data_IF_869150061952
#
_entry.id   IF_869150061952
#
_cell.length_a   1.000
_cell.length_b   1.000
_cell.length_c   1.000
_cell.angle_alpha   90.00
_cell.angle_beta   90.00
_cell.angle_gamma   90.00
#
_symmetry.space_group_name_H-M   'P 1'
#
loop_
_entity.id
_entity.type
_entity.pdbx_description
1 polymer ?
#
# COMPACT_ATOMS: atom_id res chain seq x y z
N UNK A 1 -12.74 6.50 13.39
CA UNK A 1 -12.97 7.41 12.68
C UNK A 1 -13.76 5.56 11.12
N UNK A 2 -14.01 5.80 10.04
CA UNK A 2 -14.51 4.47 9.37
C UNK A 2 -12.41 3.85 8.85
N UNK A 3 -11.65 4.98 8.64
CA UNK A 3 -10.74 4.73 7.99
C UNK A 3 -9.71 3.99 9.45
N UNK A 4 -9.51 4.91 10.67
CA UNK A 4 -9.03 4.03 11.59
C UNK A 4 -9.35 2.71 11.57
N UNK A 5 -10.77 2.36 11.56
CA UNK A 5 -11.27 0.81 11.44
C UNK A 5 -10.44 -0.12 10.57
N UNK A 6 -10.60 0.68 9.18
CA UNK A 6 -9.94 0.51 8.59
C UNK A 6 -8.71 -0.09 8.73
N UNK A 7 -7.51 0.60 9.07
CA UNK A 7 -6.39 0.61 9.19
C UNK A 7 -5.97 -0.28 10.62
N UNK A 8 -6.94 -0.50 11.28
CA UNK A 8 -6.70 -1.63 12.13
C UNK A 8 -7.53 -2.92 11.74
N UNK A 9 -8.36 -3.00 11.05
CA UNK A 9 -8.29 -4.55 10.22
C UNK A 9 -7.15 -4.98 9.40
N UNK A 10 -6.91 -3.54 8.93
CA UNK A 10 -5.58 -4.16 7.82
C UNK A 10 -4.44 -4.45 8.17
N UNK A 11 -4.23 -3.82 9.13
CA UNK A 11 -3.04 -4.14 10.33
C UNK A 11 -3.31 -5.00 10.91
N UNK A 12 -3.79 -5.65 12.24
CA UNK A 12 -4.17 -6.76 12.21
C UNK A 12 -4.00 -8.34 10.89
N UNK A 13 -4.71 -7.95 10.01
CA UNK A 13 -4.44 -8.81 8.68
C UNK A 13 -3.07 -8.98 8.82
N UNK A 14 -2.34 -7.85 8.37
CA UNK A 14 -0.98 -7.79 7.89
C UNK A 14 -0.40 -8.81 9.18
N UNK A 15 -0.63 -8.74 10.33
CA UNK A 15 0.19 -8.90 11.33
C UNK A 15 0.11 -10.61 11.41
N UNK A 16 -1.24 -11.04 11.21
CA UNK A 16 -1.58 -12.67 11.36
C UNK A 16 -1.28 -13.32 9.88
N UNK A 17 -1.04 -12.89 8.94
CA UNK A 17 -0.51 -13.34 7.59
C UNK A 17 1.26 -13.36 7.84
N UNK A 18 1.24 -12.61 7.94
CA UNK A 18 3.32 -12.41 8.03
C UNK A 18 3.72 -11.94 9.63
N UNK A 19 4.02 -12.94 10.49
CA UNK A 19 4.54 -12.95 11.31
C UNK A 19 5.73 -11.99 11.20
N UNK A 20 6.58 -11.63 10.67
CA UNK A 20 8.07 -11.35 10.07
C UNK A 20 7.92 -9.58 10.43
N UNK A 21 6.31 -8.64 10.35
CA UNK A 21 5.93 -7.82 10.97
C UNK A 21 5.95 -7.70 12.10
N UNK A 22 7.68 -7.42 13.34
CA UNK A 22 7.90 -7.05 14.46
C UNK A 22 7.32 -5.50 14.92
N UNK A 23 7.37 -4.60 13.67
CA UNK A 23 6.82 -3.29 14.37
C UNK A 23 5.89 -2.74 14.84
N UNK A 24 5.90 -2.09 16.60
CA UNK A 24 5.06 -1.61 17.10
C UNK A 24 3.53 -1.19 16.41
N UNK A 25 2.67 -1.58 17.26
CA UNK A 25 1.05 -0.82 16.49
C UNK A 25 1.19 0.23 16.68
N UNK A 26 1.93 1.04 17.14
CA UNK A 26 2.01 2.60 17.47
C UNK A 26 2.40 3.46 16.07
N UNK A 27 3.70 2.69 15.86
CA UNK A 27 4.44 2.84 14.12
C UNK A 27 3.71 2.95 13.31
N UNK A 28 3.28 1.28 13.16
CA UNK A 28 2.78 0.34 12.34
C UNK A 28 1.35 0.98 12.09
N UNK A 29 0.57 1.33 12.74
CA UNK A 29 -0.60 2.02 12.17
C UNK A 29 -0.95 3.17 11.92
N UNK A 30 0.24 4.25 12.32
CA UNK A 30 0.35 5.52 11.95
C UNK A 30 1.05 5.33 10.77
N UNK A 31 1.91 4.90 10.03
CA UNK A 31 2.43 4.70 8.91
C UNK A 31 1.11 3.95 7.66
N UNK A 32 0.53 3.01 8.35
CA UNK A 32 -0.52 2.51 7.47
C UNK A 32 -1.38 3.60 7.18
N UNK A 33 -2.30 4.65 8.07
CA UNK A 33 -2.48 5.60 7.73
C UNK A 33 -2.24 6.64 7.31
N UNK A 34 -1.12 6.89 7.06
CA UNK A 34 -0.46 7.81 6.27
C UNK A 34 -0.49 7.66 4.71
N UNK A 35 -0.24 6.39 4.50
CA UNK A 35 -0.54 5.72 3.22
C UNK A 35 -2.28 5.59 2.53
N UNK A 36 -2.87 4.92 3.66
CA UNK A 36 -3.87 5.23 3.27
C UNK A 36 -4.48 6.76 2.85
N UNK A 37 -4.24 7.85 3.26
CA UNK A 37 -4.81 9.18 3.55
C UNK A 37 -3.74 9.76 2.16
N UNK A 38 -3.17 9.30 1.81
CA UNK A 38 -2.50 9.22 0.02
C UNK A 38 -3.58 8.38 -0.57
N UNK A 39 -3.24 6.94 -0.68
CA UNK A 39 -4.19 6.16 -1.31
C UNK A 39 -5.83 6.54 -1.57
N UNK A 40 -6.08 7.96 -0.66
CA UNK A 40 -7.30 8.52 -0.35
C UNK A 40 -7.64 9.73 -1.51
N UNK A 41 -6.30 10.15 -1.90
CA UNK A 41 -6.26 11.07 -2.66
C UNK A 41 -5.93 10.69 -4.15
N UNK A 42 -5.84 9.41 -4.36
CA UNK A 42 -6.15 8.83 -5.62
C UNK A 42 -7.65 8.55 -6.12
N UNK A 43 -7.99 8.55 -7.11
CA UNK A 43 -9.49 8.19 -7.78
C UNK A 43 -9.83 6.87 -7.55
N UNK A 44 -9.82 5.80 -6.66
CA UNK A 44 -9.77 4.52 -6.12
C UNK A 44 -11.34 4.19 -5.44
N UNK A 45 -11.69 3.14 -6.81
CA UNK A 45 -13.34 2.53 -6.14
C UNK A 45 -13.39 1.54 -5.32
N UNK A 46 -12.39 1.20 -5.77
CA UNK A 46 -12.15 -0.25 -4.89
C UNK A 46 -11.52 -0.40 -3.32
N UNK A 47 -11.77 -1.24 -2.83
CA UNK A 47 -11.82 -1.07 -1.52
C UNK A 47 -10.42 -2.01 -1.11
N UNK A 48 -10.44 -3.01 -1.86
CA UNK A 48 -9.24 -4.14 -2.18
C UNK A 48 -8.07 -3.65 -2.28
N UNK A 49 -8.14 -2.70 -3.62
CA UNK A 49 -6.92 -1.92 -4.14
C UNK A 49 -6.32 -1.15 -2.83
N UNK A 50 -7.00 -0.45 -2.30
CA UNK A 50 -6.94 0.25 -1.00
C UNK A 50 -5.88 -1.08 0.42
N UNK A 51 -6.60 -1.93 0.11
CA UNK A 51 -5.61 -3.04 1.17
C UNK A 51 -4.10 -3.28 0.02
N UNK A 52 -4.68 -3.32 -0.71
CA UNK A 52 -3.20 -3.59 -1.48
C UNK A 52 -2.08 -2.76 -1.62
N UNK A 53 -2.24 -1.25 -1.49
CA UNK A 53 -1.59 -0.54 -1.55
C UNK A 53 -1.46 0.02 0.28
N UNK A 54 -1.66 -1.04 1.42
CA UNK A 54 -1.72 -1.13 2.57
C UNK A 54 -0.57 -1.98 2.46
N UNK A 55 -0.78 -3.08 2.02
CA UNK A 55 0.71 -4.13 1.97
C UNK A 55 1.45 -3.65 1.20
N UNK A 56 1.59 -2.79 -0.13
CA UNK A 56 2.96 -2.00 0.07
C UNK A 56 3.11 -1.81 0.46
N UNK A 57 3.12 -0.51 1.15
CA UNK A 57 3.61 -0.39 2.38
C UNK A 57 3.86 -0.61 3.73
N UNK A 58 3.73 -1.88 3.76
CA UNK A 58 3.92 -2.91 4.97
C UNK A 58 5.02 -3.78 4.80
N UNK A 59 5.25 -3.82 3.10
CA UNK A 59 6.57 -4.53 3.09
C UNK A 59 7.97 -3.60 2.40
N UNK A 60 7.23 -2.39 1.37
CA UNK A 60 8.31 -1.40 1.47
C UNK A 60 7.83 -0.29 1.76
N UNK A 61 8.30 0.30 3.02
CA UNK A 61 7.60 1.61 3.85
C UNK A 61 7.94 2.77 2.75
N UNK A 62 7.30 3.46 2.81
CA UNK A 62 6.94 4.74 1.73
C UNK A 62 7.46 4.63 0.40
N UNK A 63 6.74 3.99 -0.24
CA UNK A 63 6.87 3.33 -1.44
C UNK A 63 6.15 4.51 -2.53
N UNK A 64 5.17 4.81 -2.12
CA UNK A 64 4.65 5.96 -2.64
C UNK A 64 4.97 7.50 -2.54
N UNK A 65 6.21 7.59 -1.73
CA UNK A 65 6.82 9.05 -1.32
C UNK A 65 7.74 9.36 -2.75
N UNK A 66 8.35 7.86 -3.06
CA UNK A 66 9.21 8.06 -4.12
C UNK A 66 8.56 8.87 -5.13
N UNK A 67 9.37 9.82 -6.25
CA UNK A 67 8.81 10.62 -7.07
C UNK A 67 8.47 9.74 -8.35
N UNK A 68 9.05 8.11 -8.70
CA UNK A 68 8.78 7.39 -9.65
C UNK A 68 7.65 7.10 -9.86
N UNK A 69 7.34 6.51 -8.17
CA UNK A 69 5.75 5.75 -7.97
C UNK A 69 4.71 6.62 -7.91
N UNK A 70 5.19 8.07 -6.72
CA UNK A 70 3.66 9.57 -7.24
C UNK A 70 3.63 9.00 -8.90
N UNK A 71 4.57 9.86 -9.80
CA UNK A 71 4.52 10.07 -11.20
C UNK A 71 3.65 8.55 -11.52
N UNK A 72 4.00 7.47 -11.22
CA UNK A 72 3.33 5.87 -12.04
C UNK A 72 2.00 5.84 -11.44
N UNK A 73 1.78 6.51 -10.35
CA UNK A 73 0.32 6.86 -9.56
C UNK A 73 -0.83 7.36 -10.04
N UNK A 74 0.07 8.66 -10.71
CA UNK A 74 -0.86 10.13 -10.97
C UNK A 74 -0.86 9.87 -12.68
N UNK A 75 0.19 9.68 -13.08
CA UNK A 75 0.04 10.54 -14.88
C UNK A 75 -0.70 9.29 -15.40
N UNK A 76 -1.47 9.70 -15.99
CA UNK A 76 -3.00 8.62 -16.77
C UNK A 76 -1.72 8.45 -18.22
N UNK A 77 -1.76 6.84 -18.89
CA UNK A 77 -1.13 6.32 -19.21
C UNK A 77 -1.95 5.10 -20.18
N UNK A 78 -3.50 5.65 -20.16
CA UNK A 78 -4.40 4.99 -20.37
C UNK A 78 -4.96 3.78 -19.80
N UNK A 79 -4.65 3.42 -18.70
CA UNK A 79 -4.70 2.34 -17.25
C UNK A 79 -5.62 3.14 -16.25
N UNK A 80 -6.22 2.46 -15.72
CA UNK A 80 -6.88 3.01 -14.55
C UNK A 80 -6.00 3.42 -13.41
N UNK A 81 -5.96 3.89 -12.31
CA UNK A 81 -5.08 4.34 -10.73
C UNK A 81 -5.07 2.89 -10.19
N UNK A 82 -6.20 1.79 -10.38
CA UNK A 82 -6.20 0.39 -9.56
C UNK A 82 -5.25 -0.33 -10.30
N UNK A 83 -5.49 -0.67 -12.12
CA UNK A 83 -4.46 -0.90 -12.45
C UNK A 83 -2.89 -0.98 -12.16
N UNK A 84 -3.11 0.11 -12.16
CA UNK A 84 -1.42 1.15 -11.72
C UNK A 84 -0.72 0.63 -10.45
N UNK A 85 -2.03 0.60 -9.52
CA UNK A 85 -1.67 0.06 -8.59
C UNK A 85 -1.37 -1.50 -8.15
N UNK A 86 -2.09 -2.19 -8.32
CA UNK A 86 -1.68 -3.63 -9.32
C UNK A 86 -0.36 -3.98 -9.96
N UNK A 87 -0.22 -3.15 -10.92
CA UNK A 87 1.06 -3.31 -11.68
C UNK A 87 2.38 -3.31 -10.89
N UNK A 88 2.18 -2.39 -10.30
CA UNK A 88 3.37 -1.97 -9.34
C UNK A 88 3.43 -2.64 -8.41
N UNK A 89 2.62 -3.29 -7.27
CA UNK A 89 2.88 -4.89 -6.99
C UNK A 89 3.58 -6.07 -7.78
N UNK A 90 2.65 -6.17 -8.52
CA UNK A 90 3.41 -7.23 -9.37
C UNK A 90 4.97 -6.74 -9.46
N UNK A 91 5.15 -5.97 -9.99
CA UNK A 91 6.75 -5.38 -10.33
C UNK A 91 7.40 -5.55 -8.77
N UNK A 92 6.82 -4.97 -7.87
CA UNK A 92 7.98 -5.25 -6.29
C UNK A 92 7.76 -6.42 -6.26
N UNK A 93 6.83 -7.58 -6.08
CA UNK A 93 6.95 -8.92 -6.25
C UNK A 93 7.89 -9.53 -6.94
N UNK A 94 8.01 -9.70 -7.82
CA UNK A 94 8.47 -9.87 -8.99
C UNK A 94 9.96 -9.60 -9.06
N UNK A 95 10.05 -8.03 -8.59
CA UNK A 95 11.43 -7.78 -8.16
C UNK A 95 12.18 -8.52 -7.71
N UNK A 96 11.47 -8.81 -6.23
CA UNK A 96 12.22 -9.36 -4.93
C UNK A 96 12.33 -10.72 -5.43
N UNK A 97 11.64 -11.10 -6.18
CA UNK A 97 12.20 -12.90 -6.97
C UNK A 97 13.10 -13.07 -7.41
N UNK A 98 13.14 -11.34 -8.31
CA UNK A 98 14.54 -12.13 -8.65
C UNK A 98 15.97 -11.64 -8.75
N UNK A 99 15.79 -10.65 -7.13
CA UNK A 99 16.87 -10.04 -6.67
C UNK A 99 17.14 -10.50 -4.97
N UNK A 100 17.77 -11.96 -5.07
CA UNK A 100 18.30 -12.56 -4.16
C UNK A 100 18.44 -13.85 -4.54
#
# INVERSE_FOLDING_TARGET
>A
MEDDDFVRDSAQRLKKKFPGITEPNETFHVRLRKALDYANMLPLKEKNVKRDFLFLEAFWPGFYLKSEVDKWLRIPNGYSVEQRVEDYKHVMINGERRGL
#
